data_IF_090752705428
#
_entry.id   IF_090752705428
#
_cell.length_a   1.000
_cell.length_b   1.000
_cell.length_c   1.000
_cell.angle_alpha   90.00
_cell.angle_beta   90.00
_cell.angle_gamma   90.00
#
_symmetry.space_group_name_H-M   'P 1'
#
loop_
_entity.id
_entity.type
_entity.pdbx_description
1 polymer ?
#
# COMPACT_ATOMS: atom_id res chain seq x y z
N UNK A 1 8.76 -11.98 8.94
CA UNK A 1 9.46 -12.42 10.14
C UNK A 1 10.79 -11.93 10.26
N UNK A 2 11.77 -12.87 8.76
CA UNK A 2 13.25 -12.79 9.36
C UNK A 2 13.44 -11.24 9.06
N UNK A 3 13.31 -10.32 8.60
CA UNK A 3 13.87 -9.06 8.39
C UNK A 3 13.45 -8.46 9.90
N UNK A 4 12.45 -8.62 9.93
CA UNK A 4 11.79 -7.82 11.44
C UNK A 4 13.16 -8.32 12.73
N UNK A 5 13.65 -9.38 12.53
CA UNK A 5 14.19 -10.11 13.92
C UNK A 5 15.78 -9.06 14.02
N UNK A 6 16.20 -8.57 12.77
CA UNK A 6 17.23 -7.37 12.64
C UNK A 6 16.71 -5.98 12.86
N UNK A 7 15.49 -6.10 12.94
CA UNK A 7 14.77 -4.26 13.38
C UNK A 7 13.60 -4.38 14.12
N UNK A 8 13.85 -4.53 15.53
CA UNK A 8 12.88 -4.67 16.82
C UNK A 8 11.86 -3.78 16.90
N UNK A 9 12.05 -2.19 15.99
CA UNK A 9 11.46 -0.86 16.53
C UNK A 9 10.35 -0.87 15.69
N UNK A 10 10.75 -1.45 14.43
CA UNK A 10 10.56 -0.60 13.12
C UNK A 10 8.90 -1.53 12.90
N UNK A 11 7.69 -0.73 12.70
CA UNK A 11 6.30 -1.48 11.94
C UNK A 11 6.95 -2.09 10.17
N UNK A 12 6.46 -3.25 10.62
CA UNK A 12 6.34 -4.11 9.12
C UNK A 12 5.26 -4.17 7.99
N UNK A 13 4.94 -4.24 6.75
CA UNK A 13 3.96 -3.98 6.07
C UNK A 13 4.61 -4.92 5.18
N UNK A 14 3.15 -5.41 4.28
CA UNK A 14 3.55 -6.20 2.83
C UNK A 14 2.68 -5.26 1.92
N UNK A 15 3.27 -5.05 0.87
CA UNK A 15 3.23 -4.28 -0.70
C UNK A 15 2.93 -4.71 -1.56
N UNK A 16 1.66 -5.59 -1.88
CA UNK A 16 0.64 -6.31 -1.01
C UNK A 16 0.65 -7.67 -1.30
N UNK A 17 0.04 -8.76 -0.52
CA UNK A 17 -0.60 -9.50 -0.87
C UNK A 17 -1.84 -9.55 -1.35
N UNK A 18 -1.49 -10.36 -2.92
CA UNK A 18 -2.74 -10.73 -3.65
C UNK A 18 -4.15 -11.28 -2.99
N UNK A 19 -5.06 -10.64 -3.49
CA UNK A 19 -6.53 -11.24 -2.39
C UNK A 19 -6.81 -12.85 -3.19
N UNK A 20 -7.33 -12.68 -4.71
CA UNK A 20 -7.47 -13.80 -6.15
C UNK A 20 -6.72 -14.76 -5.79
N UNK A 21 -5.40 -15.16 -5.54
CA UNK A 21 -4.98 -16.42 -5.52
C UNK A 21 -4.82 -16.64 -3.88
N UNK A 22 -5.10 -16.19 -3.23
CA UNK A 22 -5.23 -16.81 -1.57
C UNK A 22 -6.79 -16.22 -0.31
N UNK A 23 -6.97 -17.47 -0.05
CA UNK A 23 -7.85 -17.31 0.14
C UNK A 23 -7.56 -16.68 1.91
N UNK A 24 -8.76 -16.15 2.30
CA UNK A 24 -8.83 -14.84 3.65
C UNK A 24 -8.51 -15.90 4.57
N UNK A 25 -8.84 -17.21 4.71
CA UNK A 25 -8.65 -17.89 6.03
C UNK A 25 -7.42 -18.25 5.85
N UNK A 26 -6.59 -18.35 5.20
CA UNK A 26 -5.25 -18.84 4.87
C UNK A 26 -4.27 -17.97 4.98
N UNK A 27 -4.64 -16.68 4.63
CA UNK A 27 -4.13 -15.53 4.96
C UNK A 27 -4.57 -15.05 6.08
N UNK A 28 -5.35 -15.25 7.09
CA UNK A 28 -5.46 -15.19 8.33
C UNK A 28 -4.38 -15.29 9.35
N UNK A 29 -4.21 -17.08 9.26
CA UNK A 29 -3.95 -17.98 9.96
C UNK A 29 -2.12 -17.06 9.54
N UNK A 30 -1.08 -16.99 8.27
CA UNK A 30 -0.12 -16.62 8.17
C UNK A 30 -0.30 -15.18 8.76
N UNK A 31 -0.60 -14.19 9.01
CA UNK A 31 -0.97 -13.11 9.47
C UNK A 31 -0.97 -12.42 10.88
N UNK A 32 -1.56 -13.84 11.67
CA UNK A 32 -1.79 -14.18 12.96
C UNK A 32 -0.14 -14.45 13.56
N UNK A 33 0.27 -15.61 12.34
CA UNK A 33 2.08 -16.06 13.02
C UNK A 33 2.68 -14.88 13.07
N UNK A 34 2.61 -14.57 11.76
CA UNK A 34 3.49 -13.16 11.56
C UNK A 34 3.32 -12.10 12.49
N UNK A 35 2.38 -11.91 12.66
CA UNK A 35 2.08 -10.60 14.10
C UNK A 35 2.35 -11.35 15.01
N UNK A 36 2.86 -12.67 15.84
CA UNK A 36 3.09 -12.94 16.69
C UNK A 36 4.67 -12.98 16.77
N UNK A 37 5.33 -13.60 15.80
CA UNK A 37 6.56 -12.95 15.59
C UNK A 37 7.19 -11.78 15.17
N UNK A 38 6.59 -10.82 15.02
CA UNK A 38 6.29 -9.30 15.27
C UNK A 38 6.52 -8.74 16.14
N UNK A 39 6.05 -9.06 17.21
CA UNK A 39 5.47 -8.59 18.29
C UNK A 39 4.47 -7.67 18.12
N UNK A 40 3.51 -7.71 17.50
CA UNK A 40 2.23 -6.88 16.87
C UNK A 40 2.89 -5.88 16.48
N UNK A 41 3.28 -5.74 15.58
CA UNK A 41 4.08 -5.01 14.67
C UNK A 41 3.82 -4.94 13.32
N UNK A 42 2.90 -6.00 12.90
CA UNK A 42 2.42 -6.20 11.32
C UNK A 42 1.54 -5.11 10.44
N UNK A 43 1.87 -4.47 9.74
CA UNK A 43 0.89 -3.75 8.92
C UNK A 43 0.43 -4.31 7.88
N UNK A 44 -0.76 -5.21 7.71
CA UNK A 44 -0.99 -6.41 6.60
C UNK A 44 -1.70 -5.29 5.21
N UNK A 45 -0.95 -5.34 4.20
CA UNK A 45 -1.29 -4.47 3.00
C UNK A 45 -1.75 -5.75 2.14
N UNK A 46 -2.85 -6.03 1.35
CA UNK A 46 -3.71 -6.68 0.68
C UNK A 46 -3.87 -5.68 -0.56
N UNK A 47 -4.04 -6.52 -2.10
CA UNK A 47 -4.50 -5.99 -2.98
C UNK A 47 -5.41 -6.87 -3.86
N UNK A 48 -6.13 -6.24 -4.89
CA UNK A 48 -6.97 -7.00 -5.98
C UNK A 48 -5.74 -7.89 -6.67
N UNK A 49 -4.87 -7.08 -7.10
CA UNK A 49 -3.66 -7.68 -8.11
C UNK A 49 -4.44 -6.96 -9.13
N UNK A 50 -4.26 -7.73 -10.29
CA UNK A 50 -4.61 -6.94 -12.06
C UNK A 50 -5.13 -8.03 -13.01
N UNK A 51 -5.90 -8.30 -13.77
CA UNK A 51 -6.30 -8.90 -14.38
C UNK A 51 -5.63 -9.78 -15.65
N UNK A 52 -4.79 -8.99 -15.97
CA UNK A 52 -3.31 -9.71 -16.64
C UNK A 52 -2.49 -10.41 -15.80
N UNK A 53 -2.45 -10.54 -14.99
CA UNK A 53 -1.51 -10.91 -13.36
C UNK A 53 -2.51 -12.52 -13.24
N UNK A 54 -3.39 -12.36 -13.34
CA UNK A 54 -4.60 -13.33 -12.39
C UNK A 54 -4.36 -14.52 -13.81
N UNK A 55 -5.18 -13.65 -14.85
CA UNK A 55 -4.75 -14.40 -16.46
C UNK A 55 -3.24 -15.15 -16.46
N UNK A 56 -2.65 -14.74 -15.88
CA UNK A 56 -1.27 -15.83 -16.31
C UNK A 56 -1.56 -16.82 -15.16
N UNK A 57 -1.92 -16.51 -13.99
CA UNK A 57 -2.05 -17.93 -12.93
C UNK A 57 -3.65 -18.70 -13.05
N UNK A 58 -4.13 -18.74 -14.49
CA UNK A 58 -5.49 -19.25 -14.94
C UNK A 58 -6.46 -18.57 -13.59
N UNK A 59 -6.93 -17.89 -12.78
CA UNK A 59 -7.42 -17.33 -12.45
C UNK A 59 -8.41 -16.22 -12.85
N UNK A 60 -9.28 -16.15 -12.44
CA UNK A 60 -10.71 -15.12 -13.08
C UNK A 60 -10.39 -14.15 -12.51
N UNK A 61 -10.50 -13.11 -13.04
CA UNK A 61 -11.02 -11.57 -12.46
C UNK A 61 -12.69 -11.03 -12.20
N UNK A 62 -13.25 -12.00 -11.68
CA UNK A 62 -14.64 -11.05 -12.08
C UNK A 62 -14.66 -10.79 -10.63
N UNK A 63 -16.04 -9.48 -11.32
CA UNK A 63 -16.60 -8.30 -9.85
C UNK A 63 -15.39 -8.04 -8.65
N UNK A 64 -14.60 -7.70 -9.09
CA UNK A 64 -13.02 -7.24 -8.09
C UNK A 64 -13.70 -6.53 -6.41
N UNK A 65 -14.67 -6.07 -7.15
CA UNK A 65 -15.05 -4.78 -5.92
C UNK A 65 -15.56 -5.90 -4.99
N UNK A 66 -16.89 -6.25 -5.41
CA UNK A 66 -17.68 -7.59 -4.74
C UNK A 66 -16.23 -8.60 -3.83
N UNK A 67 -15.56 -8.86 -4.66
CA UNK A 67 -14.29 -9.82 -4.26
C UNK A 67 -13.89 -9.38 -3.28
N UNK A 68 -12.98 -7.63 -2.95
CA UNK A 68 -12.58 -6.79 -2.20
C UNK A 68 -13.28 -7.08 -0.58
N UNK A 69 -15.03 -6.86 -0.83
CA UNK A 69 -15.95 -7.12 0.20
C UNK A 69 -16.47 -8.15 1.44
N UNK A 70 -16.07 -9.20 -0.17
CA UNK A 70 -16.29 -10.78 0.67
C UNK A 70 -15.29 -10.70 1.03
N UNK A 71 -13.84 -10.97 0.83
CA UNK A 71 -12.67 -11.19 1.39
C UNK A 71 -12.42 -10.51 2.99
N UNK A 72 -12.62 -9.11 2.81
CA UNK A 72 -12.53 -8.47 3.90
C UNK A 72 -13.75 -8.82 4.58
N UNK A 73 -14.98 -9.27 4.79
CA UNK A 73 -15.83 -9.45 5.32
C UNK A 73 -15.73 -10.99 6.01
N UNK A 74 -14.37 -11.74 5.24
CA UNK A 74 -13.59 -13.07 6.21
C UNK A 74 -12.67 -12.66 6.83
N UNK A 75 -12.04 -11.84 5.91
CA UNK A 75 -10.58 -11.65 7.03
C UNK A 75 -10.65 -10.74 8.20
N UNK A 76 -11.16 -9.58 8.15
CA UNK A 76 -11.58 -8.88 9.46
C UNK A 76 -11.99 -9.71 10.79
N UNK A 77 -12.97 -10.08 10.54
CA UNK A 77 -13.26 -11.44 11.93
C UNK A 77 -12.55 -12.29 12.25
N UNK A 78 -11.95 -12.58 11.30
CA UNK A 78 -11.01 -14.12 11.69
C UNK A 78 -9.79 -13.53 12.08
N UNK A 79 -9.09 -12.08 12.32
CA UNK A 79 -8.09 -11.44 12.63
C UNK A 79 -8.45 -10.50 14.22
N UNK A 80 -9.37 -10.18 14.07
CA UNK A 80 -10.26 -9.05 15.11
C UNK A 80 -10.56 -10.58 15.99
N UNK A 81 -11.76 -11.41 15.58
CA UNK A 81 -12.06 -12.18 16.91
C UNK A 81 -11.60 -14.22 16.83
N UNK A 82 -10.54 -14.03 15.92
CA UNK A 82 -10.61 -15.48 15.43
C UNK A 82 -11.63 -16.51 14.71
N UNK A 83 -12.97 -15.73 14.46
CA UNK A 83 -14.15 -16.89 13.77
C UNK A 83 -14.65 -15.67 12.81
N UNK A 84 -15.46 -16.63 12.30
CA UNK A 84 -16.20 -16.37 11.03
C UNK A 84 -17.41 -17.25 11.12
N UNK A 85 -18.77 -16.50 10.39
CA UNK A 85 -19.72 -16.89 9.37
C UNK A 85 -20.21 -16.21 8.65
N UNK A 86 -19.53 -16.56 7.13
CA UNK A 86 -19.73 -15.41 6.13
C UNK A 86 -20.42 -16.00 5.30
N UNK A 87 -21.78 -15.83 4.28
CA UNK A 87 -21.85 -16.16 2.63
C UNK A 87 -21.91 -15.13 1.91
N UNK A 88 -20.83 -14.74 1.07
CA UNK A 88 -21.07 -13.96 0.43
C UNK A 88 -21.19 -14.15 -1.44
N UNK A 89 -20.92 -13.26 -2.74
CA UNK A 89 -21.40 -13.31 -3.80
C UNK A 89 -20.18 -14.46 -4.29
N UNK A 90 -19.20 -13.97 -4.29
CA UNK A 90 -17.53 -14.31 -4.51
C UNK A 90 -16.85 -15.39 -3.83
N UNK A 91 -16.86 -14.95 -2.37
CA UNK A 91 -16.57 -15.73 -1.17
C UNK A 91 -17.63 -16.23 -0.45
N UNK A 92 -17.78 -17.44 -0.04
CA UNK A 92 -18.46 -17.57 1.92
C UNK A 92 -16.66 -18.49 2.48
N UNK A 93 -17.08 -18.58 3.88
CA UNK A 93 -16.40 -18.97 4.81
C UNK A 93 -17.54 -19.01 5.84
N UNK A 94 -17.69 -19.93 7.02
CA UNK A 94 -17.81 -20.31 8.07
C UNK A 94 -16.40 -21.35 8.38
N UNK A 95 -15.64 -20.42 9.21
CA UNK A 95 -14.67 -21.37 10.20
C UNK A 95 -14.56 -20.37 11.82
N UNK A 96 -13.50 -21.26 12.48
CA UNK A 96 -13.08 -20.66 13.74
C UNK A 96 -11.53 -21.21 13.61
N UNK A 97 -10.65 -20.52 14.25
CA UNK A 97 -8.94 -20.69 14.10
C UNK A 97 -8.34 -19.93 15.47
N UNK A 98 -7.32 -20.56 15.94
CA UNK A 98 -6.99 -20.33 17.04
C UNK A 98 -6.22 -18.97 16.63
N UNK A 99 -6.91 -17.85 17.62
CA UNK A 99 -5.71 -16.46 17.47
C UNK A 99 -4.68 -16.09 18.72
N UNK A 100 -3.08 -16.61 18.02
CA UNK A 100 -2.26 -16.37 19.55
C UNK A 100 -2.31 -14.79 19.63
N UNK A 101 -2.59 -13.92 18.43
CA UNK A 101 -1.64 -12.59 17.81
C UNK A 101 -2.83 -11.61 18.90
N UNK A 102 -1.85 -10.84 19.66
CA UNK A 102 -3.09 -9.51 20.54
C UNK A 102 -1.46 -7.85 20.75
N UNK A 103 -2.25 -7.25 20.09
CA UNK A 103 -3.26 -6.67 19.06
C UNK A 103 -3.52 -7.12 17.49
N UNK A 104 -4.40 -7.89 17.11
CA UNK A 104 -4.55 -8.02 15.58
C UNK A 104 -3.93 -6.80 14.49
N UNK A 105 -3.48 -7.44 13.71
CA UNK A 105 -2.46 -7.10 13.09
C UNK A 105 -3.12 -5.82 12.34
N UNK A 106 -2.63 -4.78 11.83
CA UNK A 106 -3.85 -3.39 10.93
C UNK A 106 -3.63 -3.93 9.66
N UNK A 107 -4.70 -3.58 8.90
CA UNK A 107 -5.07 -3.95 7.60
C UNK A 107 -5.23 -2.97 6.69
N UNK A 108 -4.30 -2.53 5.61
CA UNK A 108 -4.66 -1.62 4.63
C UNK A 108 -4.64 -2.50 3.00
N UNK A 109 -5.48 -1.51 2.19
CA UNK A 109 -5.64 -2.43 1.05
C UNK A 109 -4.87 -0.78 0.07
N UNK A 110 -4.56 -1.95 -0.87
CA UNK A 110 -3.94 -1.41 -2.33
C UNK A 110 -5.33 -0.59 -3.17
N UNK A 111 -5.84 0.63 -2.83
CA UNK A 111 -6.98 0.87 -3.60
C UNK A 111 -6.65 2.21 -4.49
N UNK A 112 -6.69 2.40 -5.64
CA UNK A 112 -6.92 3.37 -6.71
C UNK A 112 -8.33 4.05 -7.00
N UNK A 113 -9.10 3.48 -7.51
CA UNK A 113 -10.30 3.36 -8.04
C UNK A 113 -11.16 3.97 -6.63
N UNK A 114 -11.99 4.82 -6.90
CA UNK A 114 -13.18 5.24 -5.84
C UNK A 114 -14.13 4.34 -4.96
N UNK A 115 -14.39 2.92 -6.31
CA UNK A 115 -15.25 2.28 -5.21
C UNK A 115 -14.03 1.11 -4.28
N UNK A 116 -12.93 1.03 -5.02
CA UNK A 116 -11.73 0.28 -3.95
C UNK A 116 -11.45 0.88 -2.32
N UNK A 117 -11.42 2.91 -2.71
CA UNK A 117 -11.10 3.48 -2.14
C UNK A 117 -12.22 3.31 -0.79
N UNK A 118 -14.20 3.27 -1.05
CA UNK A 118 -14.90 3.18 -0.25
C UNK A 118 -14.72 2.13 0.56
N UNK A 119 -14.23 0.93 0.31
CA UNK A 119 -14.03 -0.10 0.45
C UNK A 119 -13.37 0.09 1.92
N UNK A 120 -12.11 0.38 1.04
CA UNK A 120 -10.52 0.77 2.34
C UNK A 120 -11.16 1.29 3.36
N UNK A 121 -11.50 3.00 3.02
CA UNK A 121 -11.81 3.72 4.21
C UNK A 121 -12.72 3.63 4.78
N UNK A 122 -14.05 2.68 4.48
CA UNK A 122 -14.78 2.24 5.55
C UNK A 122 -14.89 0.81 6.43
N UNK A 123 -13.43 0.26 6.05
CA UNK A 123 -13.53 -1.30 6.89
C UNK A 123 -11.78 -1.45 6.91
N UNK A 124 -10.81 -0.86 6.98
CA UNK A 124 -9.17 -1.01 6.84
C UNK A 124 -8.72 0.06 7.68
N UNK A 125 -7.55 0.42 7.99
CA UNK A 125 -6.85 0.79 8.92
C UNK A 125 -6.76 2.50 7.91
N UNK A 126 -6.43 1.95 6.50
CA UNK A 126 -6.15 2.89 5.05
C UNK A 126 -5.94 2.07 3.77
N UNK A 127 -4.83 2.92 3.23
CA UNK A 127 -4.54 2.35 2.00
C UNK A 127 -3.08 2.27 2.02
N UNK A 128 -2.68 1.74 0.84
CA UNK A 128 -1.13 1.82 0.19
C UNK A 128 -1.10 1.82 -0.83
N UNK A 129 -0.21 3.23 -1.45
CA UNK A 129 -0.24 3.62 -2.79
C UNK A 129 1.05 3.41 -3.43
N UNK A 130 1.55 3.08 -4.56
CA UNK A 130 2.26 2.84 -5.63
C UNK A 130 2.30 3.75 -6.47
N UNK A 131 3.38 4.86 -6.99
CA UNK A 131 3.01 5.26 -8.04
C UNK A 131 2.05 6.44 -8.45
N UNK A 132 1.38 6.98 -7.50
CA UNK A 132 0.40 8.16 -6.94
C UNK A 132 1.33 9.35 -6.57
N UNK A 133 1.03 10.60 -7.41
CA UNK A 133 1.80 11.65 -7.25
C UNK A 133 0.49 12.45 -6.11
N UNK A 134 1.28 13.40 -5.20
CA UNK A 134 0.85 14.29 -4.39
C UNK A 134 -0.64 15.05 -5.07
N UNK A 135 -0.73 15.27 -6.39
CA UNK A 135 -1.77 16.14 -6.84
C UNK A 135 -3.23 15.29 -6.49
N UNK A 136 -2.92 13.78 -7.07
CA UNK A 136 -3.79 12.70 -7.13
C UNK A 136 -4.26 11.97 -5.56
N UNK A 137 -3.65 12.33 -4.85
CA UNK A 137 -3.22 12.07 -3.44
C UNK A 137 -4.32 12.79 -2.81
N UNK A 138 -4.23 14.62 -3.18
CA UNK A 138 -4.93 15.17 -2.15
C UNK A 138 -6.38 15.49 -2.90
N UNK A 139 -6.17 15.34 -4.46
CA UNK A 139 -7.56 15.59 -4.77
C UNK A 139 -8.39 14.20 -4.95
N UNK A 140 -8.06 13.37 -4.98
CA UNK A 140 -8.71 11.77 -5.18
C UNK A 140 -8.65 10.84 -3.85
N UNK A 141 -7.56 10.74 -3.97
CA UNK A 141 -7.56 9.49 -2.98
C UNK A 141 -8.01 10.12 -1.51
N UNK A 142 -7.56 11.03 -0.93
CA UNK A 142 -7.49 11.08 0.79
C UNK A 142 -9.16 11.69 0.60
N UNK A 143 -9.78 12.67 -0.06
CA UNK A 143 -11.12 12.50 -0.23
C UNK A 143 -11.99 11.48 0.16
N UNK A 144 -11.51 10.50 -0.97
CA UNK A 144 -12.68 9.28 -0.97
C UNK A 144 -12.78 8.58 -0.19
N UNK A 145 -11.09 8.25 0.76
CA UNK A 145 -10.78 7.40 1.56
C UNK A 145 -11.40 7.67 2.85
N UNK A 146 -11.32 9.25 3.22
CA UNK A 146 -11.74 9.69 4.31
C UNK A 146 -13.09 9.87 4.54
N UNK A 147 -14.26 10.17 3.21
CA UNK A 147 -15.54 10.29 3.30
C UNK A 147 -16.32 9.22 3.56
N UNK A 148 -15.36 8.00 3.53
CA UNK A 148 -15.70 6.96 3.61
C UNK A 148 -15.68 5.77 4.92
N UNK A 149 -14.54 6.72 5.56
CA UNK A 149 -14.06 6.55 6.82
C UNK A 149 -15.23 7.07 7.87
N UNK A 150 -15.53 8.24 7.41
CA UNK A 150 -16.63 9.17 8.36
C UNK A 150 -17.71 8.49 8.12
N UNK A 151 -18.50 7.82 7.46
CA UNK A 151 -19.74 7.40 6.78
C UNK A 151 -19.77 5.82 7.74
N UNK A 152 -18.72 5.82 8.01
CA UNK A 152 -18.42 4.37 8.81
C UNK A 152 -18.33 4.19 10.19
N UNK A 153 -17.97 5.26 10.77
CA UNK A 153 -17.87 6.43 11.86
C UNK A 153 -16.51 5.48 12.57
N UNK A 154 -15.59 5.20 11.62
CA UNK A 154 -13.77 5.24 11.74
C UNK A 154 -12.92 6.38 12.19
N UNK A 155 -11.77 5.89 12.48
CA UNK A 155 -10.88 7.15 12.86
C UNK A 155 -10.46 7.18 11.26
N UNK A 156 -9.75 8.03 11.33
CA UNK A 156 -8.94 8.73 9.55
C UNK A 156 -8.01 7.67 9.31
N UNK A 157 -8.47 7.33 8.06
CA UNK A 157 -7.23 6.30 7.66
C UNK A 157 -5.78 6.60 7.14
N UNK A 158 -4.81 5.67 7.30
CA UNK A 158 -3.32 5.98 6.80
C UNK A 158 -3.89 5.86 5.51
N UNK A 159 -2.42 6.64 4.99
CA UNK A 159 -2.44 6.74 3.19
C UNK A 159 -0.70 6.72 3.46
N UNK A 160 -0.29 5.57 2.75
CA UNK A 160 0.65 5.39 2.93
C UNK A 160 1.51 5.39 1.48
N UNK A 161 2.32 6.49 1.15
CA UNK A 161 2.86 6.43 -0.07
C UNK A 161 3.85 5.39 -0.69
N UNK A 162 4.49 4.72 -1.37
CA UNK A 162 5.97 4.18 -1.86
C UNK A 162 6.01 4.94 -3.31
N UNK A 163 7.30 6.12 -3.04
CA UNK A 163 7.55 6.65 -4.57
C UNK A 163 9.35 6.09 -4.31
N UNK A 164 9.66 6.22 -5.21
CA UNK A 164 11.09 5.98 -5.96
C UNK A 164 11.97 7.78 -5.00
N UNK A 165 12.92 7.87 -4.31
CA UNK A 165 13.49 8.72 -3.77
C UNK A 165 15.10 8.42 -3.57
N UNK A 166 15.97 9.48 -3.71
CA UNK A 166 17.33 9.30 -4.23
C UNK A 166 17.68 11.19 -4.14
N UNK A 167 18.78 11.60 -3.36
CA UNK A 167 18.84 12.67 -3.48
C UNK A 167 20.39 12.55 -4.90
N UNK A 168 20.48 13.01 -5.48
CA UNK A 168 21.51 12.95 -6.69
C UNK A 168 21.53 14.19 -7.61
N UNK A 169 22.73 13.51 -8.57
CA UNK A 169 23.05 15.22 -9.06
C UNK A 169 22.50 14.49 -10.44
N UNK A 170 22.18 13.49 -10.82
CA UNK A 170 21.87 12.82 -12.24
C UNK A 170 20.31 11.95 -11.86
N UNK A 171 19.22 13.27 -11.31
CA UNK A 171 18.13 13.15 -11.67
C UNK A 171 17.29 12.35 -12.67
N UNK A 172 17.94 13.13 -14.04
CA UNK A 172 17.23 12.26 -15.56
C UNK A 172 17.92 10.76 -15.67
N UNK A 173 19.01 10.74 -15.25
CA UNK A 173 19.22 9.37 -14.96
C UNK A 173 18.83 8.55 -14.52
N UNK A 174 18.31 8.89 -13.18
CA UNK A 174 17.69 8.15 -12.19
C UNK A 174 16.07 7.74 -13.05
N UNK A 175 15.41 8.55 -13.46
CA UNK A 175 14.00 9.01 -13.83
C UNK A 175 14.05 8.04 -15.73
N UNK A 176 15.09 7.92 -16.15
CA UNK A 176 15.66 7.08 -17.41
C UNK A 176 15.71 5.86 -17.11
N UNK A 177 16.09 5.53 -15.98
CA UNK A 177 16.26 3.61 -15.67
C UNK A 177 14.91 3.58 -14.99
N UNK A 178 14.14 3.96 -14.48
CA UNK A 178 12.66 4.27 -14.32
C UNK A 178 11.79 3.74 -15.10
N UNK A 179 11.99 4.89 -16.27
CA UNK A 179 11.25 4.59 -17.58
C UNK A 179 11.50 3.54 -18.43
N UNK A 180 12.60 2.46 -18.28
CA UNK A 180 12.84 1.24 -18.78
C UNK A 180 12.17 0.40 -17.93
N UNK A 181 12.69 0.11 -16.61
CA UNK A 181 12.18 -0.89 -16.14
C UNK A 181 11.00 -1.12 -15.38
N UNK A 182 9.97 -0.06 -15.37
CA UNK A 182 8.72 0.06 -14.78
C UNK A 182 7.69 0.35 -16.20
N UNK A 183 8.03 -0.08 -17.14
CA UNK A 183 6.97 0.23 -18.88
C UNK A 183 4.94 -0.40 -18.07
N UNK A 184 5.34 -1.80 -17.41
CA UNK A 184 4.10 -2.17 -17.30
C UNK A 184 3.29 -1.50 -16.39
N UNK A 185 3.64 -0.59 -15.36
CA UNK A 185 2.34 -0.04 -14.68
C UNK A 185 1.62 1.41 -15.99
N UNK A 186 2.80 1.35 -16.97
CA UNK A 186 2.03 2.36 -17.67
C UNK A 186 0.73 1.70 -18.28
N UNK A 187 1.20 0.54 -18.62
CA UNK A 187 -0.17 0.06 -19.30
C UNK A 187 -1.02 -0.48 -18.55
N UNK A 188 -1.19 -0.86 -17.03
CA UNK A 188 -2.54 -0.84 -16.35
C UNK A 188 -3.29 -0.12 -15.75
N UNK A 189 -4.74 -0.19 -16.76
CA UNK A 189 -5.81 0.89 -16.16
C UNK A 189 -6.05 1.40 -15.61
N UNK A 190 -5.83 1.29 -13.89
CA UNK A 190 -5.94 1.17 -12.83
C UNK A 190 -4.94 2.81 -12.98
N UNK A 191 -3.85 2.45 -13.22
CA UNK A 191 -2.53 3.24 -12.74
C UNK A 191 -2.61 4.52 -14.16
N UNK A 192 -2.58 4.03 -15.74
CA UNK A 192 -3.28 5.24 -16.84
C UNK A 192 -4.25 6.13 -15.67
N UNK A 193 -5.13 5.77 -15.17
CA UNK A 193 -5.83 6.40 -15.04
C UNK A 193 -5.86 7.37 -13.36
N UNK A 194 -4.91 6.95 -12.69
CA UNK A 194 -3.92 8.08 -11.96
C UNK A 194 -2.79 8.68 -12.57
N UNK A 195 -1.85 8.76 -13.43
CA UNK A 195 -1.15 9.27 -14.21
C UNK A 195 -2.17 10.40 -14.65
N UNK A 196 -3.05 10.04 -15.59
CA UNK A 196 -3.88 11.31 -16.24
C UNK A 196 -3.96 12.02 -15.14
N UNK A 197 -4.65 12.09 -13.47
CA UNK A 197 -4.93 12.52 -12.99
C UNK A 197 -4.05 13.40 -12.11
N UNK A 198 -2.90 13.16 -11.72
CA UNK A 198 -1.68 13.70 -11.65
C UNK A 198 -1.16 14.83 -12.79
N UNK A 199 -1.35 14.50 -14.18
CA UNK A 199 -1.46 15.05 -15.12
C UNK A 199 0.31 14.92 -15.85
N UNK A 200 0.75 13.19 -15.58
CA UNK A 200 2.13 13.07 -16.09
C UNK A 200 1.89 11.92 -17.06
N UNK A 201 3.19 11.21 -17.29
CA UNK A 201 3.16 10.30 -18.83
C UNK A 201 3.44 8.81 -18.17
N UNK A 202 4.23 8.87 -16.80
CA UNK A 202 4.33 7.74 -16.11
C UNK A 202 4.87 7.51 -14.93
N UNK A 203 5.05 6.39 -14.51
CA UNK A 203 6.04 6.55 -13.10
C UNK A 203 7.64 7.21 -13.06
N UNK A 204 8.08 7.49 -13.85
CA UNK A 204 9.44 8.14 -13.87
C UNK A 204 9.21 9.89 -13.73
N UNK A 205 7.77 10.54 -14.24
CA UNK A 205 7.73 12.00 -13.59
C UNK A 205 7.25 11.97 -12.24
N UNK A 206 7.04 10.60 -11.51
CA UNK A 206 7.11 10.79 -9.91
C UNK A 206 8.33 10.07 -8.95
N UNK A 207 9.30 10.54 -9.88
CA UNK A 207 10.39 9.87 -8.79
C UNK A 207 11.04 11.11 -8.39
N UNK A 208 11.53 11.56 -6.68
CA UNK A 208 11.70 12.02 -6.28
C UNK A 208 13.52 12.29 -5.98
N UNK A 209 13.69 12.71 -7.27
CA UNK A 209 15.32 13.17 -7.57
C UNK A 209 15.95 14.04 -7.72
N UNK A 210 16.87 13.80 -6.96
CA UNK A 210 17.12 16.29 -7.37
C UNK A 210 18.21 16.37 -5.97
N UNK A 211 18.51 17.45 -5.85
CA UNK A 211 19.23 17.89 -4.34
C UNK A 211 18.30 17.77 -3.26
N UNK A 212 18.92 17.76 -2.02
CA UNK A 212 18.62 17.50 -0.53
C UNK A 212 17.29 18.55 -0.79
N UNK A 213 17.22 19.41 -0.96
CA UNK A 213 15.50 20.88 -1.04
C UNK A 213 15.05 20.45 -1.53
N UNK A 214 15.29 20.10 -3.18
CA UNK A 214 13.98 18.91 -3.81
C UNK A 214 13.68 18.24 -3.34
N UNK A 215 14.43 16.91 -2.69
CA UNK A 215 13.45 15.88 -2.18
C UNK A 215 12.85 16.67 -0.85
N UNK A 216 13.31 17.02 -0.12
CA UNK A 216 12.91 17.71 1.03
C UNK A 216 11.77 18.42 0.70
N UNK A 217 11.61 19.24 -0.19
CA UNK A 217 9.77 19.87 -0.85
C UNK A 217 8.96 19.11 -1.41
N UNK A 218 9.65 18.26 -2.32
CA UNK A 218 8.72 17.07 -2.93
C UNK A 218 8.09 15.95 -1.33
N UNK A 219 8.76 15.56 -0.64
CA UNK A 219 8.54 14.69 0.93
C UNK A 219 7.30 15.64 1.12
N UNK A 220 6.95 17.06 1.95
CA UNK A 220 6.61 17.74 2.52
C UNK A 220 5.43 18.07 1.41
N UNK A 221 5.67 18.50 -0.02
CA UNK A 221 4.48 18.14 -0.63
C UNK A 221 3.58 16.35 -0.56
N UNK A 222 3.98 15.75 -0.28
CA UNK A 222 3.56 14.44 -0.27
C UNK A 222 3.07 14.42 1.09
N UNK A 223 3.36 14.76 2.16
CA UNK A 223 2.81 15.24 4.17
C UNK A 223 1.42 15.98 3.50
N UNK A 224 1.75 17.27 3.34
CA UNK A 224 1.07 18.49 2.58
C UNK A 224 -0.62 17.97 1.76
N UNK A 225 -0.26 16.68 1.16
CA UNK A 225 -0.98 15.81 0.36
C UNK A 225 -2.11 15.07 1.13
N UNK A 226 -1.36 14.88 2.49
CA UNK A 226 -2.20 13.72 3.04
C UNK A 226 -2.20 12.54 3.42
N UNK A 227 -0.67 12.36 3.34
CA UNK A 227 0.25 11.21 3.19
C UNK A 227 0.55 11.04 4.56
N UNK A 228 0.61 9.58 5.03
CA UNK A 228 0.48 9.65 6.70
C UNK A 228 2.15 8.75 6.94
N UNK A 229 2.26 8.11 5.96
CA UNK A 229 3.27 7.48 6.05
C UNK A 229 4.47 7.20 4.88
N UNK A 230 4.96 7.66 4.64
CA UNK A 230 6.04 7.50 3.26
C UNK A 230 7.32 6.18 3.30
N UNK A 231 6.66 5.32 2.58
CA UNK A 231 7.99 4.30 2.38
C UNK A 231 8.45 4.55 1.42
N UNK A 232 9.73 4.88 1.78
CA UNK A 232 10.65 5.10 0.54
C UNK A 232 11.36 4.19 -0.23
N UNK A 233 11.29 3.99 -1.32
CA UNK A 233 11.73 3.05 -2.50
C UNK A 233 13.85 4.22 -2.47
N UNK A 234 14.15 3.54 -2.29
CA UNK A 234 15.34 4.38 -2.45
C UNK A 234 16.55 3.97 -3.73
N UNK A 235 16.46 4.83 -4.65
CA UNK A 235 17.17 4.35 -6.00
C UNK A 235 18.74 4.59 -6.15
N UNK A 236 18.80 4.86 -4.81
CA UNK A 236 20.75 5.06 -5.09
C UNK A 236 21.86 4.54 -6.21
N UNK A 237 22.33 4.93 -6.55
CA UNK A 237 23.16 4.44 -7.78
C UNK A 237 24.64 4.33 -7.39
N UNK A 238 25.32 4.52 -6.06
CA UNK A 238 26.11 4.39 -5.40
C UNK A 238 26.12 4.70 -3.63
N UNK A 239 27.31 4.41 -3.10
CA UNK A 239 27.17 4.65 -1.89
C UNK A 239 26.76 6.21 -0.68
N UNK A 240 27.53 7.01 -1.72
CA UNK A 240 27.51 8.52 -1.23
C UNK A 240 25.63 9.26 -1.58
N UNK A 241 25.62 8.73 -2.59
CA UNK A 241 23.79 8.75 -3.19
C UNK A 241 22.57 8.13 -1.85
N UNK A 242 23.42 7.05 -1.48
CA UNK A 242 22.88 6.35 -0.47
C UNK A 242 22.40 7.07 0.70
N UNK A 243 23.61 6.73 1.38
CA UNK A 243 24.31 8.10 2.50
C UNK A 243 22.78 9.26 2.51
N UNK A 244 23.44 9.68 1.63
CA UNK A 244 22.75 11.49 1.55
C UNK A 244 21.60 11.14 1.91
N UNK A 245 20.85 10.52 0.94
CA UNK A 245 19.17 9.84 0.84
C UNK A 245 19.25 9.40 2.41
N UNK A 246 19.96 8.49 2.99
CA UNK A 246 19.23 8.08 4.13
C UNK A 246 19.70 8.88 5.31
N UNK A 247 20.28 9.98 5.18
CA UNK A 247 20.68 11.43 5.99
C UNK A 247 19.49 12.01 5.88
N UNK A 248 19.47 12.42 5.13
CA UNK A 248 17.89 13.18 4.53
C UNK A 248 16.67 12.27 5.53
N UNK A 249 16.67 11.36 5.18
CA UNK A 249 15.24 11.05 5.06
C UNK A 249 15.41 10.46 6.65
N UNK A 250 16.18 10.19 7.73
CA UNK A 250 16.23 10.50 9.08
C UNK A 250 15.78 11.28 9.67
N UNK A 251 16.78 12.58 9.08
CA UNK A 251 16.64 13.75 9.61
C UNK A 251 15.33 14.73 9.70
N UNK A 252 14.08 14.14 8.89
CA UNK A 252 12.87 14.42 8.38
C UNK A 252 12.10 13.48 9.30
N UNK A 253 12.34 12.86 10.02
CA UNK A 253 11.33 11.83 10.57
C UNK A 253 10.88 12.14 12.90
N UNK A 254 11.37 13.18 12.68
CA UNK A 254 10.89 14.44 13.58
C UNK A 254 10.23 15.57 13.38
N UNK A 255 9.66 15.95 11.89
CA UNK A 255 9.79 16.97 11.65
C UNK A 255 7.82 16.81 10.90
#
# INVERSE_FOLDING_TARGET
AVIASSVPDIEMGTAVVPTFPRHPMALAGQALTSQTALQGRLCLGIGLSHEIMMAQLGIGFEKPIRHLRDYLSILMPLLEEGRVSYVGETLSCEAQIFRPAEPAPGVVVAALGPQALRVAGSRTDGTTLAWVGPKTIAGHIVPCLTEAASKANRKTPRVISTLPVVVTKQADAIRERISKTLTMYGELPSYKAMFKREGVSGPADLAIAGSESEVEDALMALKEAGVTDFAASVYATNPEENEQTRGLLISLQDS
#
